data_IF_030893886221
#
_entry.id   IF_030893886221
#
_cell.length_a   1.000
_cell.length_b   1.000
_cell.length_c   1.000
_cell.angle_alpha   90.00
_cell.angle_beta   90.00
_cell.angle_gamma   90.00
#
_symmetry.space_group_name_H-M   'P 1'
#
loop_
_entity.id
_entity.type
_entity.pdbx_description
1 polymer ?
#
# COMPACT_ATOMS: atom_id res chain seq x y z
N UNK A 1 -7.04 24.33 -7.31
CA UNK A 1 -6.26 23.46 -8.09
C UNK A 1 -4.69 24.50 -7.63
N UNK A 2 -4.12 25.03 -7.98
CA UNK A 2 -2.91 25.74 -7.49
C UNK A 2 -2.44 25.32 -6.43
N UNK A 3 -3.59 25.51 -5.35
CA UNK A 3 -3.15 25.38 -3.59
C UNK A 3 -3.19 24.14 -3.09
N UNK A 4 -3.91 22.90 -4.23
CA UNK A 4 -3.90 21.63 -3.94
C UNK A 4 -2.48 20.92 -4.24
N UNK A 5 -2.29 21.61 -5.48
CA UNK A 5 -0.71 21.46 -5.68
C UNK A 5 0.26 21.86 -5.46
N UNK A 6 0.21 22.94 -4.59
CA UNK A 6 1.19 23.54 -3.67
C UNK A 6 1.61 22.38 -2.14
N UNK A 7 0.43 22.12 -1.94
CA UNK A 7 0.21 21.22 -0.40
C UNK A 7 0.77 20.03 -0.62
N UNK A 8 0.13 18.86 -1.49
CA UNK A 8 0.69 17.96 -2.14
C UNK A 8 2.15 17.97 -2.38
N UNK A 9 2.49 19.26 -3.36
CA UNK A 9 3.75 19.00 -3.36
C UNK A 9 5.16 19.55 -1.81
N UNK A 10 4.33 19.83 -1.29
CA UNK A 10 4.83 20.11 0.03
C UNK A 10 5.08 18.79 0.84
N UNK A 11 3.91 18.01 0.46
CA UNK A 11 3.73 16.60 1.25
C UNK A 11 5.12 15.90 0.72
N UNK A 12 5.20 15.37 -0.34
CA UNK A 12 5.98 15.13 -1.39
C UNK A 12 7.96 15.58 -0.97
N UNK A 13 8.03 17.09 -1.10
CA UNK A 13 9.28 17.10 -0.69
C UNK A 13 9.69 16.93 0.71
N UNK A 14 8.53 16.70 1.58
CA UNK A 14 9.04 16.26 3.03
C UNK A 14 9.53 14.92 3.09
N UNK A 15 8.14 13.98 2.34
CA UNK A 15 8.72 12.74 2.00
C UNK A 15 9.99 12.38 1.60
N UNK A 16 10.78 13.12 0.60
CA UNK A 16 11.94 13.18 -0.47
C UNK A 16 12.60 13.54 0.95
N UNK A 17 12.40 14.32 1.60
CA UNK A 17 13.91 14.95 2.73
C UNK A 17 14.08 13.84 3.56
N UNK A 18 13.01 13.30 4.02
CA UNK A 18 13.21 12.28 5.12
C UNK A 18 13.79 10.86 4.53
N UNK A 19 13.52 10.68 3.58
CA UNK A 19 13.79 9.03 2.23
C UNK A 19 15.62 9.70 2.82
N UNK A 20 16.03 10.78 1.46
CA UNK A 20 17.24 10.97 1.98
C UNK A 20 18.35 10.92 3.08
N UNK A 21 17.52 11.32 4.28
CA UNK A 21 17.94 11.23 5.28
C UNK A 21 18.43 9.79 5.42
N UNK A 22 17.28 8.88 5.75
CA UNK A 22 16.92 7.69 5.76
C UNK A 22 18.29 6.61 4.64
N UNK A 23 18.17 7.12 3.51
CA UNK A 23 19.65 6.38 2.18
C UNK A 23 20.95 7.43 2.97
N UNK A 24 21.07 7.88 4.07
CA UNK A 24 22.45 8.27 4.90
C UNK A 24 22.99 9.39 3.88
N UNK A 25 22.11 10.33 2.50
CA UNK A 25 22.41 11.13 1.90
C UNK A 25 22.38 12.91 2.83
N UNK A 26 21.37 13.03 3.64
CA UNK A 26 21.66 13.82 4.94
C UNK A 26 21.87 13.07 5.71
N UNK A 27 22.46 13.91 6.31
CA UNK A 27 23.05 13.92 8.21
C UNK A 27 21.98 14.28 9.66
N UNK A 28 21.85 14.01 10.43
CA UNK A 28 20.97 14.38 11.58
C UNK A 28 21.25 16.27 12.29
N UNK A 29 22.22 16.76 11.69
CA UNK A 29 21.78 18.09 11.52
C UNK A 29 21.21 19.01 10.32
N UNK A 30 21.72 18.57 9.16
CA UNK A 30 21.04 19.17 8.13
C UNK A 30 19.66 19.00 8.10
N UNK A 31 18.84 17.80 8.30
CA UNK A 31 17.49 17.30 8.20
C UNK A 31 16.25 18.21 9.32
N UNK A 32 17.01 18.75 10.52
CA UNK A 32 16.43 19.46 11.23
C UNK A 32 16.09 20.80 10.91
N UNK A 33 17.63 21.55 10.05
CA UNK A 33 17.44 22.81 9.41
C UNK A 33 16.47 22.99 8.10
N UNK A 34 16.30 21.26 7.51
CA UNK A 34 15.89 21.88 6.29
C UNK A 34 13.84 21.84 6.50
N UNK A 35 13.76 20.77 7.61
CA UNK A 35 12.31 20.63 7.87
C UNK A 35 12.14 21.60 8.69
N UNK A 36 12.55 22.85 9.40
CA UNK A 36 12.35 23.81 10.13
C UNK A 36 11.86 24.69 8.37
N UNK A 37 13.09 25.15 7.70
CA UNK A 37 12.90 25.85 6.51
C UNK A 37 11.93 25.46 5.86
N UNK A 38 11.17 24.37 6.08
CA UNK A 38 10.71 23.78 5.11
C UNK A 38 9.28 24.29 5.98
N UNK A 39 8.76 23.80 7.05
CA UNK A 39 7.51 24.86 7.69
C UNK A 39 7.67 26.07 7.59
N UNK A 40 8.65 26.90 7.87
CA UNK A 40 8.27 28.37 7.64
C UNK A 40 7.89 28.46 6.06
N UNK A 41 8.59 27.97 5.02
CA UNK A 41 8.09 28.35 3.92
C UNK A 41 6.50 27.65 3.72
N UNK A 42 5.85 26.70 4.41
CA UNK A 42 4.52 26.25 4.47
C UNK A 42 3.39 27.47 5.09
N UNK A 43 4.16 27.53 6.18
CA UNK A 43 3.49 28.41 6.85
C UNK A 43 3.75 30.17 5.91
N UNK A 44 4.53 30.17 5.28
CA UNK A 44 4.34 31.40 4.60
C UNK A 44 3.61 31.41 3.41
N UNK A 45 3.45 30.34 2.67
CA UNK A 45 2.70 29.63 1.28
C UNK A 45 1.20 30.05 2.47
N UNK A 46 0.95 29.50 3.29
CA UNK A 46 -0.39 29.51 4.13
C UNK A 46 -0.41 30.77 4.42
N UNK A 47 -0.04 31.65 4.75
CA UNK A 47 -0.53 32.94 4.74
C UNK A 47 -0.59 33.83 3.42
N UNK A 48 0.08 33.41 2.21
CA UNK A 48 0.24 33.79 0.78
C UNK A 48 -1.25 33.49 0.22
N UNK A 49 -1.80 32.14 0.02
CA UNK A 49 -2.49 31.72 -0.33
C UNK A 49 -3.95 31.84 0.01
N UNK A 50 -4.20 32.26 1.54
CA UNK A 50 -5.29 32.39 2.31
C UNK A 50 -6.61 31.49 2.63
N UNK A 51 -5.57 29.89 2.82
CA UNK A 51 -6.63 29.12 2.65
C UNK A 51 -8.12 29.43 3.01
N UNK A 52 -9.24 28.72 2.45
CA UNK A 52 -10.79 29.22 2.98
C UNK A 52 -10.74 28.69 4.17
N UNK A 53 -11.36 29.05 5.00
CA UNK A 53 -11.91 28.96 6.82
C UNK A 53 -13.08 28.14 6.48
N UNK A 54 -12.40 26.78 6.05
CA UNK A 54 -13.62 25.30 6.16
C UNK A 54 -14.38 25.66 7.53
N UNK A 55 -15.45 25.94 7.58
CA UNK A 55 -16.47 26.26 8.90
C UNK A 55 -17.01 24.41 8.94
N UNK A 56 -16.02 24.12 9.32
CA UNK A 56 -16.00 22.52 9.62
C UNK A 56 -16.46 22.36 11.26
N UNK A 57 -17.36 21.82 11.66
CA UNK A 57 -17.78 21.55 12.83
C UNK A 57 -16.35 20.73 13.70
N UNK A 58 -15.96 20.51 15.04
CA UNK A 58 -15.44 19.67 15.48
C UNK A 58 -15.43 18.05 15.24
N UNK A 59 -17.27 18.35 14.73
CA UNK A 59 -17.28 16.72 14.41
C UNK A 59 -17.12 16.56 13.28
N UNK A 60 -17.57 16.84 12.56
CA UNK A 60 -17.31 16.86 10.97
C UNK A 60 -15.52 16.79 10.81
N UNK A 61 -14.70 17.33 11.49
CA UNK A 61 -12.84 16.77 11.55
C UNK A 61 -12.51 16.32 11.83
N UNK A 62 -13.27 15.75 12.73
CA UNK A 62 -13.25 13.97 13.68
C UNK A 62 -13.12 13.22 13.22
N UNK A 63 -14.59 13.25 12.25
CA UNK A 63 -15.00 11.87 11.05
C UNK A 63 -14.22 12.00 9.87
N UNK A 64 -13.75 13.17 9.85
CA UNK A 64 -12.80 13.06 8.39
C UNK A 64 -11.55 12.70 8.56
N UNK A 65 -10.94 12.65 9.97
CA UNK A 65 -9.26 12.18 10.39
C UNK A 65 -9.73 10.60 10.86
N UNK A 66 -11.01 10.20 11.50
CA UNK A 66 -11.09 8.35 11.71
C UNK A 66 -11.21 7.91 10.01
N UNK A 67 -12.05 8.74 8.72
CA UNK A 67 -12.53 7.83 7.84
C UNK A 67 -11.05 7.79 7.00
N UNK A 68 -10.05 8.84 7.07
CA UNK A 68 -8.63 8.64 6.60
C UNK A 68 -8.05 7.76 7.23
N UNK A 69 -8.16 7.86 8.57
CA UNK A 69 -7.26 6.87 9.41
C UNK A 69 -7.36 5.59 9.37
N UNK A 70 -8.99 5.08 8.84
CA UNK A 70 -9.47 3.98 8.74
C UNK A 70 -8.83 3.21 7.03
N UNK A 71 -8.99 4.16 5.96
CA UNK A 71 -8.74 4.01 4.50
C UNK A 71 -7.20 3.91 4.88
N UNK A 72 -6.14 4.97 5.48
CA UNK A 72 -5.08 4.68 5.61
C UNK A 72 -4.51 2.97 6.05
N UNK A 73 -5.24 2.68 7.53
CA UNK A 73 -4.74 1.51 7.97
C UNK A 73 -5.02 0.45 7.18
N UNK A 74 -6.47 0.08 6.17
CA UNK A 74 -6.71 -0.72 5.53
C UNK A 74 -5.43 -0.73 4.29
N UNK A 75 -5.00 0.37 3.62
CA UNK A 75 -4.38 0.31 2.33
C UNK A 75 -2.89 -0.49 2.79
N UNK A 76 -2.20 0.12 4.10
CA UNK A 76 -1.27 -0.74 5.00
C UNK A 76 -1.23 -1.82 5.06
N UNK A 77 -2.45 -2.31 5.41
CA UNK A 77 -3.02 -4.01 5.29
C UNK A 77 -2.76 -4.59 4.16
N UNK A 78 -3.22 -4.23 3.25
CA UNK A 78 -3.77 -4.85 2.13
C UNK A 78 -2.13 -4.88 1.27
N UNK A 79 -1.68 -3.91 1.43
CA UNK A 79 -0.20 -4.10 1.20
C UNK A 79 1.12 -5.16 2.06
N UNK A 80 0.41 -4.94 3.36
CA UNK A 80 1.33 -5.86 3.80
C UNK A 80 0.71 -7.39 3.73
N UNK A 81 -0.50 -7.79 3.56
CA UNK A 81 -1.00 -9.27 3.37
C UNK A 81 -0.55 -10.05 1.76
N UNK A 82 -0.20 -8.82 0.86
CA UNK A 82 -0.59 -9.21 -0.28
C UNK A 82 1.47 -9.44 -0.29
N UNK A 83 2.31 -8.78 0.16
CA UNK A 83 3.57 -8.62 0.44
C UNK A 83 4.03 -10.04 0.78
N UNK A 84 3.28 -10.70 1.99
CA UNK A 84 4.02 -11.56 3.16
C UNK A 84 3.48 -12.96 2.58
N UNK A 85 1.62 -12.55 2.19
CA UNK A 85 1.53 -14.35 1.12
C UNK A 85 2.34 -14.48 0.14
N UNK A 86 2.36 -13.15 -1.03
CA UNK A 86 3.59 -13.78 -1.68
C UNK A 86 4.81 -13.94 -1.74
N UNK A 87 5.32 -13.34 -0.87
CA UNK A 87 6.93 -14.07 -0.41
C UNK A 87 6.86 -15.36 -0.05
N UNK A 88 5.62 -15.67 1.02
CA UNK A 88 5.78 -17.11 1.56
C UNK A 88 5.63 -18.32 0.70
N UNK A 89 4.46 -17.87 -0.28
CA UNK A 89 4.37 -19.27 -1.01
C UNK A 89 4.37 -18.89 -2.25
N UNK A 90 5.20 -17.93 -2.90
CA UNK A 90 6.07 -17.79 -4.25
C UNK A 90 7.17 -17.45 -4.56
N UNK A 91 7.68 -16.98 -3.45
CA UNK A 91 9.60 -17.37 -3.29
C UNK A 91 9.79 -18.39 -2.16
N UNK A 92 9.58 -18.54 -0.85
CA UNK A 92 9.87 -19.45 0.36
C UNK A 92 9.24 -20.74 -0.58
N UNK A 93 8.23 -20.92 -0.08
CA UNK A 93 7.62 -22.47 -0.75
C UNK A 93 8.14 -22.75 -2.37
N UNK A 94 7.95 -21.87 -2.95
CA UNK A 94 7.88 -21.75 -4.30
C UNK A 94 9.74 -22.22 -4.46
N UNK A 95 10.67 -21.75 -4.11
CA UNK A 95 11.86 -21.91 -4.07
C UNK A 95 12.38 -23.41 -3.31
N UNK A 96 11.97 -24.20 -2.95
CA UNK A 96 12.10 -25.55 -2.08
C UNK A 96 11.00 -26.61 -2.93
N UNK A 97 10.84 -25.90 -3.87
CA UNK A 97 9.58 -27.06 -4.74
C UNK A 97 10.24 -27.49 -6.35
N UNK A 98 10.01 -28.73 -6.55
CA UNK A 98 11.17 -29.27 -7.65
C UNK A 98 10.98 -29.51 -9.19
N UNK A 99 9.47 -28.86 -9.14
CA UNK A 99 8.88 -28.75 -10.42
C UNK A 99 8.28 -27.60 -10.27
N UNK A 100 8.11 -26.74 -11.79
CA UNK A 100 6.86 -26.11 -11.85
C UNK A 100 5.47 -26.24 -11.79
N UNK A 101 4.96 -27.32 -12.14
CA UNK A 101 3.63 -27.63 -12.14
C UNK A 101 3.06 -27.93 -10.42
N UNK A 102 3.96 -28.50 -9.92
CA UNK A 102 4.20 -28.63 -8.30
C UNK A 102 4.12 -27.47 -8.18
N UNK A 103 5.02 -26.80 -8.22
CA UNK A 103 5.03 -24.70 -7.36
C UNK A 103 3.66 -24.08 -7.37
N UNK A 104 3.08 -24.31 -8.87
CA UNK A 104 1.76 -23.43 -8.81
C UNK A 104 0.77 -24.04 -8.48
N UNK A 105 0.56 -25.69 -8.65
CA UNK A 105 -0.85 -26.68 -7.93
C UNK A 105 -0.64 -26.30 -6.80
N UNK A 106 0.29 -26.73 -5.92
CA UNK A 106 0.51 -26.76 -4.84
C UNK A 106 0.40 -25.51 -3.77
N UNK A 107 1.29 -24.27 -4.64
CA UNK A 107 1.08 -23.32 -3.69
C UNK A 107 -0.29 -22.39 -3.73
N UNK A 108 -0.94 -22.52 -4.91
CA UNK A 108 -1.93 -22.41 -5.11
C UNK A 108 -3.43 -22.78 -4.02
N UNK A 109 -3.27 -24.05 -3.83
CA UNK A 109 -3.86 -25.14 -3.08
C UNK A 109 -3.92 -24.11 -1.81
N UNK A 110 -2.68 -24.49 -1.30
CA UNK A 110 -2.39 -23.69 0.16
C UNK A 110 -2.99 -22.53 0.60
N UNK A 111 -2.92 -21.84 -0.65
CA UNK A 111 -2.88 -20.46 -0.48
C UNK A 111 -4.44 -20.26 -0.74
N UNK A 112 -5.58 -20.89 -1.10
CA UNK A 112 -6.85 -21.28 -1.14
C UNK A 112 -7.46 -21.93 0.37
N UNK A 113 -6.44 -22.73 0.72
CA UNK A 113 -6.85 -23.23 1.99
C UNK A 113 -6.85 -22.54 3.52
N UNK A 114 -5.82 -21.67 3.16
CA UNK A 114 -5.21 -20.56 4.70
C UNK A 114 -6.24 -19.21 4.15
N UNK A 115 -7.44 -19.31 3.33
CA UNK A 115 -8.58 -18.77 3.83
C UNK A 115 -9.87 -18.92 3.82
N UNK A 116 -9.88 -20.50 4.82
CA UNK A 116 -10.61 -21.16 5.72
C UNK A 116 -12.28 -20.90 4.69
N UNK A 117 -11.94 -21.76 3.64
CA UNK A 117 -13.37 -21.69 2.77
C UNK A 117 -14.43 -22.52 3.08
N UNK A 118 -15.36 -22.50 3.39
CA UNK A 118 -16.51 -22.47 3.93
C UNK A 118 -17.47 -23.52 2.59
N UNK A 119 -17.09 -23.08 1.72
CA UNK A 119 -17.44 -24.13 0.16
C UNK A 119 -16.39 -24.34 -0.36
N UNK A 120 -16.94 -25.24 -1.18
CA UNK A 120 -16.33 -25.41 -2.86
C UNK A 120 -16.77 -24.60 -3.36
N UNK A 121 -17.43 -23.74 -4.01
CA UNK A 121 -17.49 -22.34 -4.06
C UNK A 121 -16.12 -21.14 -3.98
N UNK A 122 -15.79 -20.94 -2.34
CA UNK A 122 -15.42 -20.29 -1.73
C UNK A 122 -14.06 -21.15 -2.07
N UNK A 123 -13.64 -22.07 -2.11
CA UNK A 123 -12.23 -22.76 -2.53
C UNK A 123 -12.01 -22.66 -3.68
N UNK A 124 -12.60 -23.00 -4.88
CA UNK A 124 -12.47 -22.43 -6.26
C UNK A 124 -12.39 -20.65 -6.64
N UNK A 125 -13.25 -20.02 -5.82
CA UNK A 125 -12.36 -18.78 -6.08
C UNK A 125 -11.28 -18.27 -5.72
N UNK A 126 -11.13 -18.94 -4.45
CA UNK A 126 -9.32 -18.15 -3.90
C UNK A 126 -8.68 -19.16 -4.52
N UNK A 127 -8.80 -20.49 -5.52
CA UNK A 127 -8.02 -21.10 -5.83
C UNK A 127 -7.38 -20.69 -7.15
N UNK A 128 -8.85 -20.18 -7.78
CA UNK A 128 -8.44 -19.18 -9.23
C UNK A 128 -7.46 -18.14 -8.99
N UNK A 129 -7.50 -17.34 -8.04
CA UNK A 129 -7.11 -16.53 -7.67
C UNK A 129 -5.38 -16.35 -7.75
N UNK A 130 -5.53 -17.90 -6.88
CA UNK A 130 -4.08 -18.70 -6.38
C UNK A 130 -3.45 -19.14 -7.61
N UNK A 131 -4.11 -19.64 -8.44
CA UNK A 131 -3.40 -20.19 -10.04
C UNK A 131 -3.18 -19.23 -10.65
N UNK A 132 -3.96 -17.88 -10.68
CA UNK A 132 -3.39 -16.66 -11.41
C UNK A 132 -2.03 -16.09 -10.74
N UNK A 133 -1.72 -15.87 -9.48
CA UNK A 133 -0.73 -15.54 -9.04
C UNK A 133 0.68 -16.66 -9.07
N UNK A 134 0.40 -18.12 -9.10
CA UNK A 134 1.35 -19.05 -9.53
C UNK A 134 1.82 -18.91 -10.90
N UNK A 135 0.67 -18.55 -11.67
CA UNK A 135 1.49 -18.47 -13.06
C UNK A 135 2.00 -17.19 -13.17
N UNK A 136 1.46 -15.95 -12.73
CA UNK A 136 2.67 -14.61 -13.14
C UNK A 136 3.47 -14.96 -12.13
N UNK A 137 3.85 -15.58 -11.37
CA UNK A 137 5.46 -15.84 -11.04
C UNK A 137 6.45 -16.66 -11.43
N UNK A 138 5.43 -17.50 -12.39
CA UNK A 138 5.91 -18.63 -13.38
C UNK A 138 6.66 -18.16 -14.26
N UNK A 139 5.80 -16.79 -15.18
CA UNK A 139 6.04 -16.52 -16.18
C UNK A 139 7.18 -15.03 -15.74
N UNK A 140 7.39 -14.57 -14.73
CA UNK A 140 7.46 -13.40 -14.31
C UNK A 140 8.54 -13.45 -12.95
N UNK A 141 8.39 -12.81 -12.19
CA UNK A 141 8.63 -13.24 -10.63
C UNK A 141 7.96 -12.70 -9.57
N UNK A 142 8.37 -12.75 -7.99
CA UNK A 142 7.43 -12.61 -7.08
C UNK A 142 7.07 -11.03 -7.07
N UNK A 143 7.97 -10.24 -7.10
CA UNK A 143 7.37 -8.53 -7.38
C UNK A 143 6.13 -8.75 -8.18
N UNK A 144 5.93 -9.20 -9.64
CA UNK A 144 5.27 -8.92 -10.37
C UNK A 144 3.78 -9.69 -10.05
N UNK A 145 3.71 -10.81 -9.17
CA UNK A 145 3.21 -11.32 -8.46
C UNK A 145 2.32 -10.60 -7.56
N UNK A 146 3.43 -10.08 -7.40
CA UNK A 146 2.88 -9.21 -5.48
C UNK A 146 2.26 -7.46 -6.26
N UNK A 147 2.52 -7.70 -7.08
CA UNK A 147 1.75 -6.40 -7.91
C UNK A 147 0.11 -6.81 -8.41
N UNK A 148 0.25 -7.79 -9.08
CA UNK A 148 -0.59 -8.63 -9.89
C UNK A 148 -1.99 -8.72 -8.34
N UNK A 149 -1.77 -9.24 -7.05
CA UNK A 149 -2.46 -9.89 -5.46
C UNK A 149 -2.57 -8.45 -5.45
N UNK A 150 -1.88 -7.41 -5.27
CA UNK A 150 -2.26 -6.04 -4.59
C UNK A 150 -3.68 -5.10 -5.43
N UNK A 151 -3.55 -5.35 -6.70
CA UNK A 151 -3.99 -5.01 -7.36
C UNK A 151 -6.05 -5.66 -7.45
N UNK A 152 -5.68 -6.86 -7.48
CA UNK A 152 -6.64 -7.82 -7.08
C UNK A 152 -7.42 -7.44 -5.86
N UNK A 153 -6.56 -7.20 -4.66
CA UNK A 153 -6.85 -6.67 -3.21
C UNK A 153 -7.73 -4.94 -3.40
N UNK A 154 -6.73 -4.40 -4.04
CA UNK A 154 -7.07 -2.95 -4.58
C UNK A 154 -8.54 -2.53 -5.38
N UNK A 155 -8.86 -3.35 -5.88
CA UNK A 155 -10.04 -3.61 -7.12
C UNK A 155 -11.64 -4.04 -5.61
N UNK A 156 -11.17 -5.26 -4.68
CA UNK A 156 -12.02 -5.91 -4.10
C UNK A 156 -12.14 -4.93 -2.87
N UNK A 157 -11.37 -4.27 -2.33
CA UNK A 157 -11.50 -2.97 -1.25
C UNK A 157 -12.25 -2.06 -2.06
N UNK A 158 -11.92 -1.44 -3.22
CA UNK A 158 -12.46 -0.17 -4.24
C UNK A 158 -14.39 -0.69 -4.01
N UNK A 159 -14.18 -1.60 -4.50
CA UNK A 159 -15.63 -2.49 -4.04
C UNK A 159 -16.49 -2.03 -3.45
N UNK A 160 -15.74 -2.78 -2.20
CA UNK A 160 -16.76 -2.77 -0.95
C UNK A 160 -16.93 -1.82 -0.38
N UNK A 161 -16.54 0.11 -0.90
CA UNK A 161 -17.13 0.99 -0.42
C UNK A 161 -17.59 1.43 -1.27
N UNK A 162 -17.80 0.83 -2.13
CA UNK A 162 -19.12 1.04 -3.60
C UNK A 162 -20.82 0.64 -2.23
#
# INVERSE_FOLDING_TARGET
MKRLLVMYGAIHVNVLLVSLYLVGWLNGAWLPVLQVTFLALLLWGWKRFKIPKRNLSLKERGLWLLGSLGVMVSIVFLLNASVVEEVFYREVLWGVLPQPVVQVLLTSSLFALAHHPSSLFTWVLYGSLGLTLGVARGQTDCLSSTLVHLSWNGIVFFLSLL
#
